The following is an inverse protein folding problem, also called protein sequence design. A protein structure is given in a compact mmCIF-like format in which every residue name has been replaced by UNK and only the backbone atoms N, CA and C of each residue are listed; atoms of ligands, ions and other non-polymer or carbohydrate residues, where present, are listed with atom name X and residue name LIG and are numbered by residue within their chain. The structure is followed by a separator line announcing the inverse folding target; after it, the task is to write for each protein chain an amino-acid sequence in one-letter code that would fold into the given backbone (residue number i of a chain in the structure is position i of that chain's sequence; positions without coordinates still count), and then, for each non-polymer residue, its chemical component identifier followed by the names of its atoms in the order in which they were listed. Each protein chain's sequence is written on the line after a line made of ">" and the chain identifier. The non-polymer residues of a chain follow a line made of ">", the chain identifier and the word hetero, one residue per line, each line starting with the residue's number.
data_IF_772127037792
#
_entry.id   IF_772127037792
#
_cell.length_a   1.000
_cell.length_b   1.000
_cell.length_c   1.000
_cell.angle_alpha   90.00
_cell.angle_beta   90.00
_cell.angle_gamma   90.00
#
_symmetry.space_group_name_H-M   'P 1'
#
loop_
_entity.id
_entity.type
_entity.pdbx_description
1 polymer ?
#
# COMPACT_ATOMS: atom_id res chain seq x y z
N UNK A 1 -6.25 -24.61 -2.33
CA UNK A 1 -6.74 -23.35 -1.72
C UNK A 1 -8.82 -24.11 -2.05
N UNK A 2 -9.48 -23.14 -0.82
CA UNK A 2 -10.36 -22.95 -0.82
C UNK A 2 -10.69 -22.31 -2.08
N UNK A 3 -12.14 -22.12 -2.65
CA UNK A 3 -12.57 -21.33 -3.59
C UNK A 3 -12.80 -20.18 -3.20
N UNK A 4 -13.47 -19.59 -1.83
CA UNK A 4 -13.77 -18.86 -1.19
C UNK A 4 -14.09 -18.67 0.16
N UNK A 5 -13.71 -17.63 0.64
CA UNK A 5 -14.24 -17.18 1.87
C UNK A 5 -14.95 -16.54 2.35
N UNK A 6 -16.55 -16.12 2.93
CA UNK A 6 -17.29 -15.28 2.78
C UNK A 6 -17.97 -14.85 4.02
N UNK A 7 -18.08 -13.87 4.44
CA UNK A 7 -18.28 -12.60 5.61
C UNK A 7 -16.76 -13.03 6.43
N UNK A 8 -16.85 -11.88 7.62
CA UNK A 8 -15.97 -11.52 8.18
C UNK A 8 -15.22 -12.97 8.82
N UNK A 9 -13.65 -12.89 8.64
CA UNK A 9 -13.11 -14.38 8.49
C UNK A 9 -11.80 -14.04 9.78
N UNK A 10 -11.79 -14.66 10.44
CA UNK A 10 -10.56 -14.81 11.44
C UNK A 10 -9.86 -15.96 12.06
N UNK A 11 -8.79 -16.07 10.92
CA UNK A 11 -8.09 -17.27 10.98
C UNK A 11 -6.52 -17.09 11.32
N UNK A 12 -5.77 -17.95 11.48
CA UNK A 12 -4.34 -17.59 11.91
C UNK A 12 -3.37 -17.36 10.36
N UNK A 13 -4.22 -18.41 9.13
CA UNK A 13 -3.60 -18.55 7.83
C UNK A 13 -4.70 -18.37 6.85
N UNK A 14 -4.68 -17.55 5.65
CA UNK A 14 -5.84 -17.73 5.09
C UNK A 14 -5.44 -17.86 3.43
N UNK A 15 -5.44 -18.86 2.67
CA UNK A 15 -5.41 -19.42 1.43
C UNK A 15 -6.46 -19.54 0.35
N UNK A 16 -6.92 -18.48 -0.03
CA UNK A 16 -8.29 -18.87 -0.72
C UNK A 16 -7.76 -17.96 -2.38
N UNK A 17 -8.77 -18.32 -3.36
CA UNK A 17 -8.28 -17.24 -4.68
C UNK A 17 -9.59 -16.34 -4.10
N UNK A 18 -10.49 -16.32 -3.58
CA UNK A 18 -11.37 -14.75 -2.98
C UNK A 18 -11.84 -14.78 -1.80
N UNK A 19 -11.46 -13.77 -0.55
CA UNK A 19 -11.68 -13.01 0.27
C UNK A 19 -12.67 -12.35 0.43
N UNK A 20 -14.50 -12.12 0.13
CA UNK A 20 -15.37 -10.88 0.01
C UNK A 20 -15.54 -10.75 1.72
N UNK A 21 -15.22 -9.37 2.45
CA UNK A 21 -15.57 -9.14 4.16
C UNK A 21 -14.37 -9.23 4.88
N UNK A 22 -14.61 -7.99 6.22
CA UNK A 22 -13.90 -7.52 7.07
C UNK A 22 -12.91 -9.05 7.45
N UNK A 23 -11.68 -9.29 7.07
CA UNK A 23 -10.86 -10.44 7.43
C UNK A 23 -9.62 -9.77 8.30
N UNK A 24 -9.20 -10.85 9.50
CA UNK A 24 -7.86 -10.91 9.89
C UNK A 24 -7.76 -11.74 10.35
N UNK A 25 -6.39 -11.77 9.97
CA UNK A 25 -5.19 -13.12 10.12
C UNK A 25 -3.61 -12.51 10.49
N UNK A 26 -3.24 -13.88 10.78
CA UNK A 26 -1.78 -13.66 10.69
C UNK A 26 -0.79 -13.27 9.44
N UNK A 27 -1.48 -14.30 8.79
CA UNK A 27 -0.89 -14.04 7.26
C UNK A 27 -2.21 -14.37 5.69
N UNK A 28 -2.12 -13.54 5.46
CA UNK A 28 -3.45 -13.79 4.12
C UNK A 28 -2.83 -13.80 2.62
N UNK A 29 -3.04 -14.88 2.37
CA UNK A 29 -2.25 -15.08 0.68
C UNK A 29 -3.65 -15.31 -0.18
N UNK A 30 -4.17 -14.55 -0.98
CA UNK A 30 -5.07 -14.52 -1.72
C UNK A 30 -5.22 -14.22 -3.29
N UNK A 31 -5.97 -14.29 -4.02
CA UNK A 31 -5.87 -13.65 -5.21
C UNK A 31 -6.95 -11.84 -5.25
N UNK A 32 -7.92 -12.50 -4.68
CA UNK A 32 -8.95 -11.16 -4.22
C UNK A 32 -8.94 -10.80 -2.64
N UNK A 33 -9.26 -9.84 -2.59
CA UNK A 33 -9.87 -9.36 -0.88
C UNK A 33 -10.29 -8.50 -1.12
N UNK A 34 -11.61 -8.42 -0.22
CA UNK A 34 -12.84 -7.42 -0.74
C UNK A 34 -12.97 -7.13 0.82
N UNK A 35 -12.68 -5.74 1.57
CA UNK A 35 -13.45 -5.34 2.99
C UNK A 35 -12.04 -5.12 3.65
N UNK A 36 -12.43 -4.91 4.88
CA UNK A 36 -11.41 -3.99 5.76
C UNK A 36 -10.42 -5.43 6.31
N UNK A 37 -8.97 -5.22 5.82
CA UNK A 37 -8.01 -6.56 6.16
C UNK A 37 -7.08 -6.34 6.75
N UNK A 38 -7.22 -6.83 8.15
CA UNK A 38 -5.79 -6.89 8.97
C UNK A 38 -5.04 -8.32 9.08
N UNK A 39 -3.79 -8.12 8.94
CA UNK A 39 -2.68 -8.97 9.17
C UNK A 39 -1.25 -8.28 9.58
N UNK A 40 -0.48 -9.08 9.87
CA UNK A 40 1.23 -9.29 10.31
C UNK A 40 1.31 -9.33 8.84
N UNK A 41 1.25 -10.01 7.95
CA UNK A 41 1.75 -10.42 5.92
C UNK A 41 0.69 -10.24 5.35
N UNK A 42 -0.07 -9.68 4.54
CA UNK A 42 -0.50 -9.53 3.06
C UNK A 42 0.09 -10.17 2.21
N UNK A 43 -0.18 -10.61 1.67
CA UNK A 43 0.40 -11.06 0.09
C UNK A 43 -1.12 -11.38 -1.40
N UNK A 44 -1.08 -10.48 -1.57
CA UNK A 44 -2.63 -10.54 -2.43
C UNK A 44 -2.09 -9.60 -3.85
N UNK A 45 -3.06 -10.60 -5.17
CA UNK A 45 -3.08 -9.50 -6.36
C UNK A 45 -3.64 -8.11 -6.11
N UNK A 46 -4.87 -8.54 -5.69
CA UNK A 46 -5.73 -7.06 -5.44
C UNK A 46 -6.34 -6.79 -4.05
N UNK A 47 -6.39 -6.04 -3.53
CA UNK A 47 -7.12 -5.41 -2.26
C UNK A 47 -7.90 -4.71 -2.38
N UNK A 48 -9.10 -4.40 -1.73
CA UNK A 48 -10.37 -3.24 -1.65
C UNK A 48 -10.58 -3.36 -0.25
N UNK A 49 -9.90 -2.09 0.41
CA UNK A 49 -11.01 -1.40 1.33
C UNK A 49 -9.47 -1.47 2.29
N UNK A 50 -10.26 -0.84 3.79
CA UNK A 50 -8.87 -0.16 4.48
C UNK A 50 -8.04 -1.83 5.17
N UNK A 51 -6.48 -1.45 4.62
CA UNK A 51 -5.83 -2.65 4.97
C UNK A 51 -5.17 -2.07 5.99
N UNK A 52 -4.46 -3.21 7.16
CA UNK A 52 -3.97 -2.53 7.87
C UNK A 52 -2.67 -4.01 8.43
N UNK A 53 -1.24 -3.50 7.77
CA UNK A 53 -0.72 -5.02 8.32
C UNK A 53 0.81 -3.99 8.56
N UNK A 54 1.75 -5.35 9.15
CA UNK A 54 3.25 -5.11 9.36
C UNK A 54 3.96 -5.30 7.71
N UNK A 55 3.47 -5.92 6.81
CA UNK A 55 4.27 -6.35 5.67
C UNK A 55 2.64 -6.30 4.58
N UNK A 56 3.10 -5.47 3.77
CA UNK A 56 2.27 -5.33 2.46
C UNK A 56 2.97 -5.51 1.36
N UNK A 57 2.98 -7.08 0.34
CA UNK A 57 3.22 -6.88 -0.68
C UNK A 57 1.75 -7.49 -1.68
N UNK A 58 1.45 -6.25 -2.61
CA UNK A 58 0.11 -6.35 -3.32
C UNK A 58 0.66 -5.69 -4.85
N UNK A 59 0.00 -6.41 -5.94
CA UNK A 59 -0.51 -6.09 -7.17
C UNK A 59 -1.08 -4.25 -7.02
N UNK A 60 -2.55 -4.46 -6.88
CA UNK A 60 -3.28 -3.54 -7.07
C UNK A 60 -3.50 -3.26 -5.31
N UNK A 61 -3.32 -2.37 -4.65
CA UNK A 61 -4.12 -1.44 -3.41
C UNK A 61 -5.15 -0.06 -3.63
N UNK A 62 -6.73 -0.74 -3.22
CA UNK A 62 -7.30 0.15 -3.49
C UNK A 62 -7.88 0.89 -2.10
N UNK A 63 -7.54 1.62 -1.46
CA UNK A 63 -8.39 2.20 -0.20
C UNK A 63 -6.94 2.90 1.12
N UNK A 64 -7.38 2.73 2.02
CA UNK A 64 -6.48 3.72 3.32
C UNK A 64 -6.14 2.34 3.67
N UNK A 65 -3.99 3.06 3.54
CA UNK A 65 -3.50 1.62 3.55
C UNK A 65 -2.77 1.85 4.93
N UNK A 66 -2.16 1.25 5.82
CA UNK A 66 -1.31 1.64 6.81
C UNK A 66 -0.82 0.20 7.11
N UNK A 67 0.76 0.28 6.98
CA UNK A 67 1.74 -0.82 7.16
C UNK A 67 3.38 -0.26 7.97
N UNK A 68 4.30 -1.15 8.30
CA UNK A 68 5.33 -0.59 8.37
C UNK A 68 6.31 -0.85 7.35
N UNK A 69 5.84 -2.24 6.41
CA UNK A 69 6.37 -1.85 4.66
C UNK A 69 5.45 -2.15 4.15
N UNK A 70 5.25 -1.43 2.73
CA UNK A 70 4.49 -1.31 1.49
C UNK A 70 5.23 -1.97 0.61
N UNK A 71 5.10 -3.07 -0.50
CA UNK A 71 5.89 -3.02 -1.73
C UNK A 71 4.22 -3.33 -2.44
N UNK A 72 4.22 -2.19 -3.75
CA UNK A 72 2.87 -2.11 -4.23
C UNK A 72 3.58 -2.12 -5.63
N UNK A 73 2.43 -2.65 -6.67
CA UNK A 73 2.56 -1.81 -8.01
C UNK A 73 1.75 -0.62 -8.17
N UNK A 74 0.80 -0.63 -7.92
CA UNK A 74 -0.92 0.47 -8.02
C UNK A 74 -1.18 0.47 -6.42
N UNK A 75 -1.09 1.89 -5.94
CA UNK A 75 -1.82 1.93 -4.30
C UNK A 75 -2.82 3.51 -4.63
N UNK A 76 -3.79 3.09 -5.42
CA UNK A 76 -5.19 4.21 -5.24
C UNK A 76 -5.51 4.03 -3.90
N UNK A 77 -5.17 5.48 -2.86
CA UNK A 77 -5.93 5.87 -1.36
C UNK A 77 -4.97 6.20 -0.29
N UNK A 78 -4.80 6.74 0.18
CA UNK A 78 -4.32 7.49 1.25
C UNK A 78 -3.46 6.31 2.16
N UNK A 79 -1.95 6.41 2.02
CA UNK A 79 -1.14 5.79 2.17
C UNK A 79 0.14 6.01 3.39
N UNK A 80 0.14 5.27 4.98
CA UNK A 80 0.88 5.76 5.46
C UNK A 80 1.99 4.70 6.09
N UNK A 81 3.21 4.79 5.86
CA UNK A 81 3.92 3.66 6.61
C UNK A 81 5.06 4.14 6.69
N UNK A 82 6.44 2.69 7.37
CA UNK A 82 7.14 3.32 7.64
C UNK A 82 8.70 3.42 6.35
N UNK A 83 8.55 2.51 5.12
CA UNK A 83 8.70 2.31 4.29
C UNK A 83 8.11 1.87 3.18
N UNK A 84 7.66 2.67 2.25
CA UNK A 84 6.89 2.97 0.62
C UNK A 84 7.87 2.54 -0.13
N UNK A 85 7.74 1.56 -1.70
CA UNK A 85 8.29 1.29 -2.42
C UNK A 85 7.03 0.63 -3.32
N UNK A 86 7.10 1.85 -4.37
CA UNK A 86 5.75 1.26 -5.07
C UNK A 86 6.09 1.98 -6.79
N UNK A 87 5.77 1.24 -8.11
CA UNK A 87 5.51 2.11 -9.23
C UNK A 87 4.32 2.91 -9.40
N UNK A 88 3.26 3.27 -8.35
CA UNK A 88 2.70 4.05 -8.96
C UNK A 88 1.84 4.49 -6.87
N UNK A 89 1.81 5.48 -6.79
CA UNK A 89 1.06 5.87 -5.31
C UNK A 89 0.17 6.73 -5.70
N UNK A 90 -1.27 6.81 -5.78
CA UNK A 90 -1.95 7.70 -6.06
C UNK A 90 -2.89 8.05 -4.61
N UNK A 91 -2.96 9.05 -4.39
CA UNK A 91 -3.45 10.13 -2.87
C UNK A 91 -2.16 10.62 -2.15
N UNK A 92 -2.91 10.76 -0.54
CA UNK A 92 -1.90 11.42 0.49
C UNK A 92 -1.00 10.11 0.71
N UNK A 93 0.47 10.83 0.88
CA UNK A 93 1.13 9.57 1.27
C UNK A 93 2.43 10.04 2.10
N UNK A 94 2.35 9.26 3.32
CA UNK A 94 3.18 9.93 4.72
C UNK A 94 3.70 8.54 4.96
N UNK A 95 5.77 8.57 4.69
CA UNK A 95 6.53 7.64 5.40
C UNK A 95 7.67 8.21 5.96
N UNK A 96 8.41 7.12 6.30
CA UNK A 96 9.98 8.07 6.77
C UNK A 96 10.81 7.28 5.37
N UNK A 97 10.25 6.30 4.70
CA UNK A 97 11.19 6.75 3.43
C UNK A 97 10.32 6.29 2.19
N UNK A 98 10.31 6.91 1.14
CA UNK A 98 9.43 6.57 0.11
C UNK A 98 10.24 6.54 -0.97
N UNK A 99 10.00 5.25 -2.13
CA UNK A 99 10.98 5.01 -3.56
C UNK A 99 9.89 4.65 -4.07
N UNK A 100 9.43 5.42 -5.03
CA UNK A 100 8.83 5.43 -5.95
C UNK A 100 8.59 6.12 -7.68
N UNK A 101 8.48 5.35 -8.24
CA UNK A 101 8.95 6.00 -10.22
C UNK A 101 7.55 7.16 -9.92
N UNK A 102 6.35 7.02 -9.31
CA UNK A 102 5.47 8.09 -10.11
C UNK A 102 4.45 8.01 -8.53
N UNK A 103 4.56 9.71 -8.19
CA UNK A 103 2.90 9.56 -6.84
C UNK A 103 2.54 10.88 -7.37
N UNK A 104 1.02 10.65 -7.27
CA UNK A 104 0.25 12.22 -7.82
C UNK A 104 -0.65 12.43 -6.05
N UNK A 105 -0.72 13.04 -5.77
CA UNK A 105 -0.93 13.20 -4.42
C UNK A 105 0.13 14.06 -3.21
N UNK A 106 -0.21 14.37 -1.91
CA UNK A 106 0.52 15.34 -0.92
C UNK A 106 1.61 14.00 -0.54
N UNK A 107 2.53 14.25 -0.48
CA UNK A 107 3.87 13.37 -0.22
C UNK A 107 4.72 13.91 0.97
N UNK A 108 4.75 13.40 1.94
CA UNK A 108 5.35 13.64 3.48
C UNK A 108 6.26 12.45 3.78
N UNK A 109 7.71 12.53 3.61
CA UNK A 109 8.45 11.68 4.12
C UNK A 109 9.81 12.35 4.81
N UNK A 110 10.77 11.31 5.54
CA UNK A 110 11.89 11.57 5.63
C UNK A 110 13.00 11.85 4.59
N UNK A 111 12.96 10.43 3.73
CA UNK A 111 13.56 10.53 2.58
C UNK A 111 12.21 10.17 1.42
N UNK A 112 13.08 10.94 0.36
CA UNK A 112 11.85 10.77 -0.78
C UNK A 112 13.05 10.35 -1.91
N UNK A 113 12.95 8.96 -2.56
CA UNK A 113 13.02 8.65 -4.02
C UNK A 113 12.29 8.57 -5.05
N UNK A 114 12.30 9.96 -6.21
CA UNK A 114 10.85 9.78 -6.48
C UNK A 114 11.45 10.15 -8.38
N UNK A 115 10.84 9.41 -9.17
CA UNK A 115 10.87 9.88 -11.04
C UNK A 115 10.13 10.98 -10.98
N UNK A 116 8.73 10.69 -10.71
CA UNK A 116 7.86 11.99 -11.18
C UNK A 116 6.94 12.10 -10.01
N UNK A 117 6.83 13.46 -9.16
CA UNK A 117 5.47 13.89 -8.19
C UNK A 117 4.49 14.92 -8.91
N UNK A 118 3.83 14.82 -8.63
CA UNK A 118 2.64 16.11 -8.77
C UNK A 118 2.01 15.79 -7.49
N UNK A 119 1.97 17.02 -6.44
CA UNK A 119 1.22 17.85 -5.36
C UNK A 119 2.70 17.99 -4.39
N UNK A 120 1.98 18.40 -3.47
CA UNK A 120 2.98 19.33 -2.73
C UNK A 120 3.68 17.85 -1.81
N UNK A 121 4.98 18.36 -2.10
CA UNK A 121 6.03 17.52 -1.48
C UNK A 121 6.99 17.58 -0.64
N UNK A 122 7.01 17.39 0.88
CA UNK A 122 7.85 17.55 1.89
C UNK A 122 8.83 16.42 2.30
N UNK A 123 9.76 17.19 2.34
CA UNK A 123 10.98 15.84 2.64
C UNK A 123 11.71 16.87 3.39
N UNK A 124 12.88 16.19 4.12
CA UNK A 124 14.07 16.33 5.03
C UNK A 124 15.22 15.91 3.64
N UNK A 125 14.84 14.82 2.70
CA UNK A 125 15.58 14.71 1.44
C UNK A 125 15.29 14.16 0.61
N UNK A 126 15.50 14.17 -0.64
CA UNK A 126 14.54 14.38 -2.05
C UNK A 126 15.35 14.02 -3.08
N UNK A 127 15.64 12.61 -3.76
CA UNK A 127 16.24 12.53 -4.86
C UNK A 127 15.20 11.81 -5.95
N UNK A 128 15.78 12.88 -6.78
CA UNK A 128 14.74 12.12 -8.31
C UNK A 128 15.84 12.58 -9.08
N UNK A 129 15.35 11.73 -10.26
CA UNK A 129 15.62 11.41 -11.42
C UNK A 129 15.97 12.27 -12.51
N UNK A 130 14.03 12.90 -12.75
CA UNK A 130 14.11 13.92 -13.03
C UNK A 130 14.06 15.29 -12.96
N UNK A 131 14.19 16.45 -14.30
CA UNK A 131 14.34 17.47 -13.41
C UNK A 131 13.13 18.32 -14.24
N UNK A 132 12.73 19.35 -13.71
CA UNK A 132 12.10 19.90 -12.60
C UNK A 132 10.69 20.05 -12.88
N UNK A 133 10.06 20.14 -11.40
CA UNK A 133 9.06 21.49 -11.52
C UNK A 133 9.03 21.89 -10.03
N UNK A 134 10.03 23.15 -10.02
CA UNK A 134 9.76 23.96 -9.28
C UNK A 134 9.34 24.11 -7.69
N UNK A 135 9.85 23.74 -6.53
CA UNK A 135 9.35 24.14 -5.47
C UNK A 135 10.01 25.12 -4.81
N UNK A 136 10.43 26.04 -5.14
CA UNK A 136 10.67 27.67 -4.62
C UNK A 136 9.56 28.69 -5.40
#
# INVERSE_FOLDING_TARGET
>A
MVDECFGDTVARTIMVDECPGDTVASTIMVDECFGDTVASTIMVDESFGDTVARTIMVDECFGDTVARTIMVDECPGDTVARTIMADECLGDTVASTIMVDECLGDTVAGTIMVDESFGDTVASTIMADGSPNDGV
#
